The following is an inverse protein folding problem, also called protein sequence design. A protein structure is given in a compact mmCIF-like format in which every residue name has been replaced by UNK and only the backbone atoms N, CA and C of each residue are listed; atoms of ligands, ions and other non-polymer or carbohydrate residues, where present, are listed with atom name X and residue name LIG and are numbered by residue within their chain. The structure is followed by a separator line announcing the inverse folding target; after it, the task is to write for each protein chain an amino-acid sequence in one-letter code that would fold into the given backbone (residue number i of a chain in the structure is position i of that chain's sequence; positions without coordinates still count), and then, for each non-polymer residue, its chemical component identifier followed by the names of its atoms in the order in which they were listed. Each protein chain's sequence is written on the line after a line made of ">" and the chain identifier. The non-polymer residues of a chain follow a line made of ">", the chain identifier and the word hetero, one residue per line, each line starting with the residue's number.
data_IF_988661130830
#
_entry.id   IF_988661130830
#
_cell.length_a   1.000
_cell.length_b   1.000
_cell.length_c   1.000
_cell.angle_alpha   90.00
_cell.angle_beta   90.00
_cell.angle_gamma   90.00
#
_symmetry.space_group_name_H-M   'P 1'
#
loop_
_entity.id
_entity.type
_entity.pdbx_description
1 polymer ?
#
# COMPACT_ATOMS: atom_id res chain seq x y z
N UNK A 1 -14.91 2.03 2.06
CA UNK A 1 -14.37 3.20 3.00
C UNK A 1 -13.95 4.27 2.90
N UNK A 2 -12.83 4.15 1.91
CA UNK A 2 -12.49 5.74 1.31
C UNK A 2 -13.28 6.83 0.67
N UNK A 3 -13.95 6.03 0.01
CA UNK A 3 -15.34 7.28 -0.47
C UNK A 3 -16.08 7.87 0.85
N UNK A 4 -16.20 7.10 2.07
CA UNK A 4 -17.22 7.76 3.15
C UNK A 4 -16.51 8.16 3.46
N UNK A 5 -15.23 8.46 4.66
CA UNK A 5 -13.99 9.50 4.64
C UNK A 5 -13.98 10.39 3.80
N UNK A 6 -13.83 10.35 2.47
CA UNK A 6 -13.62 11.74 1.01
C UNK A 6 -15.25 12.54 1.67
N UNK A 7 -16.42 11.94 2.01
CA UNK A 7 -17.28 12.02 1.88
C UNK A 7 -17.91 12.93 3.39
N UNK A 8 -16.88 12.91 4.14
CA UNK A 8 -17.15 13.34 5.90
C UNK A 8 -17.90 12.61 6.46
N UNK A 9 -17.91 11.18 6.57
CA UNK A 9 -18.74 10.20 7.20
C UNK A 9 -18.18 9.73 8.42
N UNK A 10 -16.41 10.19 8.52
CA UNK A 10 -16.09 9.65 9.41
C UNK A 10 -14.42 9.55 9.45
N UNK A 11 -13.59 8.74 9.80
CA UNK A 11 -11.95 8.93 9.91
C UNK A 11 -11.67 7.47 9.75
N UNK A 12 -10.53 7.36 8.66
CA UNK A 12 -9.96 5.87 8.60
C UNK A 12 -8.62 5.61 8.04
N UNK A 13 -8.13 4.97 8.92
CA UNK A 13 -6.78 4.51 8.23
C UNK A 13 -6.54 4.05 6.75
N UNK A 14 -5.96 4.50 6.44
CA UNK A 14 -5.68 4.73 4.85
C UNK A 14 -3.45 4.34 4.50
N UNK A 15 -3.86 3.26 3.80
CA UNK A 15 -2.15 2.92 2.63
C UNK A 15 -1.84 4.42 2.16
N UNK A 16 -0.35 4.95 2.50
CA UNK A 16 -0.20 5.86 1.88
C UNK A 16 -0.28 6.17 0.54
N UNK A 17 0.16 5.31 -0.17
CA UNK A 17 -0.08 4.28 -1.45
C UNK A 17 -1.57 4.75 -2.24
N UNK A 18 -2.82 4.93 -1.20
CA UNK A 18 -4.10 5.49 -1.67
C UNK A 18 -4.43 6.80 -1.66
N UNK A 19 -3.76 7.38 -0.44
CA UNK A 19 -4.28 8.53 -0.09
C UNK A 19 -3.79 10.02 -1.10
N UNK A 20 -2.66 9.76 -1.55
CA UNK A 20 -1.85 10.40 -2.20
C UNK A 20 -2.71 11.41 -2.71
N UNK A 21 -3.10 11.01 -3.90
CA UNK A 21 -3.92 12.28 -4.71
C UNK A 21 -5.04 13.25 -3.75
N UNK A 22 -6.11 12.32 -3.14
CA UNK A 22 -6.69 12.54 -2.10
C UNK A 22 -6.18 13.92 -1.34
N UNK A 23 -4.71 13.71 -0.66
CA UNK A 23 -4.27 14.69 0.48
C UNK A 23 -3.33 15.85 -0.57
N UNK A 24 -2.61 15.67 -1.47
CA UNK A 24 -2.27 17.09 -2.52
C UNK A 24 -4.13 17.45 -2.81
N UNK A 25 -4.83 16.72 -3.46
CA UNK A 25 -6.23 17.57 -3.63
C UNK A 25 -6.96 18.41 -2.81
N UNK A 26 -6.08 18.53 -1.27
CA UNK A 26 -6.87 18.71 0.13
C UNK A 26 -7.67 18.36 0.30
N UNK A 27 -8.43 17.03 -0.33
CA UNK A 27 -10.06 16.23 -0.29
C UNK A 27 -9.86 15.68 1.54
N UNK A 28 -8.58 14.99 1.72
CA UNK A 28 -8.50 14.65 3.27
C UNK A 28 -7.20 15.36 4.10
N UNK A 29 -6.95 15.06 5.19
CA UNK A 29 -5.83 15.69 5.84
C UNK A 29 -5.70 14.34 6.60
N UNK A 30 -4.44 14.25 7.25
CA UNK A 30 -3.84 13.67 7.93
C UNK A 30 -4.34 13.71 9.96
N UNK A 31 -4.59 13.32 10.63
CA UNK A 31 -5.02 13.93 11.70
C UNK A 31 -3.44 13.43 12.35
N UNK A 32 -3.21 14.60 13.41
CA UNK A 32 -1.74 14.29 14.23
C UNK A 32 -1.72 13.52 15.29
N UNK A 33 -1.66 12.40 14.62
CA UNK A 33 -1.59 11.57 15.79
C UNK A 33 -0.41 10.02 15.57
N UNK A 34 1.12 10.51 16.08
CA UNK A 34 1.79 10.04 15.64
C UNK A 34 1.56 8.39 16.00
N UNK A 35 1.36 8.21 17.39
CA UNK A 35 1.25 6.93 17.99
C UNK A 35 0.23 6.26 17.45
N UNK A 36 -0.99 6.58 16.85
CA UNK A 36 -1.96 6.07 15.62
C UNK A 36 -1.60 5.62 14.44
N UNK A 37 -0.07 5.85 13.71
CA UNK A 37 0.42 5.39 12.15
C UNK A 37 0.52 3.91 12.41
N UNK A 38 -0.06 2.93 11.40
CA UNK A 38 0.54 1.69 11.35
C UNK A 38 1.73 1.41 10.34
N UNK A 39 2.97 0.94 10.50
CA UNK A 39 3.98 0.86 9.78
C UNK A 39 3.22 -0.68 9.37
N UNK A 40 3.48 -0.93 7.50
CA UNK A 40 3.37 -2.56 7.13
C UNK A 40 4.27 -2.74 6.45
N UNK A 41 4.09 -3.53 6.64
CA UNK A 41 5.38 -4.90 5.89
C UNK A 41 4.54 -5.15 4.59
N UNK A 42 5.16 -5.04 3.09
CA UNK A 42 4.64 -6.00 2.45
C UNK A 42 5.75 -6.87 1.78
N UNK A 43 5.21 -8.03 1.77
CA UNK A 43 6.19 -9.60 1.42
C UNK A 43 5.60 -10.38 0.26
N UNK A 44 6.82 -10.82 -0.58
CA UNK A 44 6.22 -11.35 -1.65
C UNK A 44 6.57 -12.78 -1.29
N UNK A 45 5.86 -13.72 -1.47
CA UNK A 45 5.84 -15.35 -1.18
C UNK A 45 5.88 -16.37 -2.70
N UNK A 46 6.90 -16.80 -2.17
CA UNK A 46 6.71 -18.02 -3.40
C UNK A 46 7.13 -19.51 -2.77
N UNK A 47 6.74 -20.46 -3.44
CA UNK A 47 6.84 -21.99 -3.29
C UNK A 47 8.17 -22.11 -3.84
N UNK A 48 8.90 -23.54 -3.19
CA UNK A 48 10.12 -23.64 -3.93
C UNK A 48 10.23 -24.64 -4.95
N UNK A 49 8.73 -24.98 -5.28
CA UNK A 49 8.53 -25.58 -6.69
C UNK A 49 9.01 -24.83 -8.26
N UNK A 50 9.52 -25.07 -9.02
CA UNK A 50 9.71 -24.95 -9.80
C UNK A 50 8.83 -24.10 -10.93
N UNK A 51 8.96 -23.31 -11.09
CA UNK A 51 7.59 -22.23 -11.93
C UNK A 51 7.57 -22.12 -13.31
N UNK A 52 6.93 -21.91 -13.77
CA UNK A 52 7.37 -21.83 -15.52
C UNK A 52 8.07 -20.41 -15.83
N UNK A 53 8.76 -20.25 -17.09
CA UNK A 53 9.42 -19.36 -17.25
C UNK A 53 8.90 -18.49 -16.96
N UNK A 54 7.90 -17.24 -16.73
CA UNK A 54 7.52 -16.85 -16.60
C UNK A 54 6.80 -16.02 -15.04
N UNK A 55 6.97 -17.04 -14.89
CA UNK A 55 6.85 -16.63 -12.77
C UNK A 55 8.21 -16.47 -12.33
N UNK A 56 9.19 -17.35 -13.15
CA UNK A 56 10.46 -17.24 -13.12
C UNK A 56 10.97 -16.18 -13.40
N UNK A 57 11.06 -15.51 -14.11
CA UNK A 57 11.20 -14.17 -14.53
C UNK A 57 10.49 -13.04 -14.03
N UNK A 58 8.86 -13.13 -13.54
CA UNK A 58 8.92 -12.03 -12.43
C UNK A 58 9.15 -12.16 -11.65
N UNK A 59 9.77 -13.44 -10.74
CA UNK A 59 10.55 -13.65 -9.07
C UNK A 59 11.94 -12.72 -9.84
N UNK A 60 12.33 -12.61 -10.54
CA UNK A 60 13.59 -12.12 -10.83
C UNK A 60 13.57 -10.78 -10.65
N UNK A 61 12.66 -9.95 -11.54
CA UNK A 61 12.22 -8.71 -11.68
C UNK A 61 11.85 -7.98 -10.25
N UNK A 62 11.02 -9.05 -9.64
CA UNK A 62 10.69 -8.48 -8.05
C UNK A 62 12.14 -8.11 -7.20
N UNK A 63 12.70 -9.08 -7.27
CA UNK A 63 13.75 -8.99 -6.32
C UNK A 63 14.86 -8.10 -6.84
N UNK A 64 14.59 -7.78 -7.93
CA UNK A 64 16.04 -6.41 -8.51
C UNK A 64 15.30 -4.99 -8.27
N UNK A 65 13.80 -4.91 -8.02
CA UNK A 65 13.33 -3.73 -7.28
C UNK A 65 13.28 -3.29 -5.87
N UNK A 66 13.74 -4.94 -5.19
CA UNK A 66 13.99 -4.10 -4.01
C UNK A 66 15.49 -3.64 -3.38
N UNK A 67 16.42 -3.25 -4.29
CA UNK A 67 17.15 -2.31 -3.94
C UNK A 67 16.80 -1.19 -3.91
#
# INVERSE_FOLDING_TARGET
>A
MKRMTKSGYGIAWLPDYSSKEELEGHELVILDRASAVLSMGVYLYRLHARLNMASEKFWRDMKALQH
#
